data_IF_336729048432
#
_entry.id   IF_336729048432
#
_cell.length_a   1.000
_cell.length_b   1.000
_cell.length_c   1.000
_cell.angle_alpha   90.00
_cell.angle_beta   90.00
_cell.angle_gamma   90.00
#
_symmetry.space_group_name_H-M   'P 1'
#
loop_
_entity.id
_entity.type
_entity.pdbx_description
1 polymer ?
#
# COMPACT_ATOMS: atom_id res chain seq x y z
N UNK A 1 -1.16 -1.45 41.40
CA UNK A 1 -2.02 -0.36 40.28
C UNK A 1 -0.66 0.42 39.64
N UNK A 2 0.20 0.14 39.53
CA UNK A 2 1.19 0.84 38.62
C UNK A 2 0.95 0.89 36.76
N UNK A 3 0.43 -0.09 36.61
CA UNK A 3 0.74 -0.70 34.99
C UNK A 3 -0.31 -0.10 33.98
N UNK A 4 -1.30 0.75 35.01
CA UNK A 4 -2.70 1.47 34.12
C UNK A 4 -2.20 3.01 33.95
N UNK A 5 -1.73 3.82 34.20
CA UNK A 5 -1.29 5.01 34.11
C UNK A 5 -0.64 5.50 32.77
N UNK A 6 0.40 4.39 32.15
CA UNK A 6 1.51 4.72 31.05
C UNK A 6 0.56 4.70 29.92
N UNK A 7 -0.39 3.80 30.08
CA UNK A 7 -1.41 3.77 28.92
C UNK A 7 -2.03 4.71 28.22
N UNK A 8 -2.29 5.66 29.24
CA UNK A 8 -2.93 6.81 28.91
C UNK A 8 -2.64 7.72 28.43
N UNK A 9 -1.33 7.95 27.89
CA UNK A 9 -0.01 8.84 27.37
C UNK A 9 -0.07 8.84 25.64
N UNK A 10 -0.66 7.58 25.51
CA UNK A 10 -0.46 7.07 24.28
C UNK A 10 -1.75 7.47 23.39
N UNK A 11 -2.92 7.47 23.86
CA UNK A 11 -3.90 7.92 22.97
C UNK A 11 -4.34 9.24 22.85
N UNK A 12 -3.70 9.95 23.62
CA UNK A 12 -3.99 11.82 23.24
C UNK A 12 -3.30 12.25 22.32
N UNK A 13 -1.75 11.73 21.79
CA UNK A 13 -1.22 12.00 20.86
C UNK A 13 -1.40 11.62 19.14
N UNK A 14 -2.79 10.84 18.90
CA UNK A 14 -2.94 10.25 17.80
C UNK A 14 -4.03 10.76 16.87
N UNK A 15 -4.74 12.54 17.41
CA UNK A 15 -5.41 13.05 16.74
C UNK A 15 -4.53 14.15 16.06
N UNK A 16 -3.41 14.49 16.37
CA UNK A 16 -3.26 15.30 15.11
C UNK A 16 -2.04 15.19 14.36
N UNK A 17 -2.19 13.87 13.58
CA UNK A 17 -1.62 13.60 12.39
C UNK A 17 -2.48 13.56 11.29
N UNK A 18 -4.03 13.94 11.20
CA UNK A 18 -4.53 14.12 10.10
C UNK A 18 -5.47 14.97 9.98
N UNK A 19 -4.43 16.51 9.44
CA UNK A 19 -4.59 17.76 8.85
C UNK A 19 -4.21 17.57 7.44
N UNK A 20 -5.18 17.52 6.67
CA UNK A 20 -5.18 17.97 5.08
C UNK A 20 -5.58 19.29 5.11
N UNK A 21 -3.93 20.35 5.17
CA UNK A 21 -4.43 22.00 5.62
C UNK A 21 -4.39 22.31 3.67
N UNK A 22 -5.97 22.11 3.73
CA UNK A 22 -6.64 23.05 2.65
C UNK A 22 -6.66 24.52 2.63
N UNK A 23 -6.26 24.94 1.72
CA UNK A 23 -6.20 26.74 1.52
C UNK A 23 -4.66 27.22 1.64
N UNK A 24 -4.00 27.26 0.74
CA UNK A 24 -2.93 28.02 0.54
C UNK A 24 -3.23 29.46 0.49
N UNK A 25 -3.22 30.71 1.68
CA UNK A 25 -2.75 31.92 1.63
C UNK A 25 -2.18 31.88 2.85
N UNK A 26 -0.79 31.32 2.72
CA UNK A 26 -0.14 31.62 4.10
C UNK A 26 0.84 32.74 3.96
N UNK A 27 0.88 33.81 4.59
CA UNK A 27 1.63 34.68 4.74
C UNK A 27 3.12 34.63 5.43
N UNK A 28 4.24 35.45 4.74
CA UNK A 28 5.32 34.96 4.86
C UNK A 28 6.01 34.93 6.08
N UNK A 29 5.16 35.61 7.00
CA UNK A 29 5.43 35.21 8.48
C UNK A 29 5.00 33.79 8.96
N UNK A 30 3.53 33.71 8.14
CA UNK A 30 3.22 31.80 9.11
C UNK A 30 4.69 31.39 8.28
N UNK A 31 5.07 31.11 7.26
CA UNK A 31 6.00 30.57 6.76
C UNK A 31 7.02 30.30 7.47
N UNK A 32 7.68 31.19 8.26
CA UNK A 32 9.11 31.18 9.39
C UNK A 32 8.70 30.79 10.50
N UNK A 33 7.42 30.84 11.06
CA UNK A 33 6.95 30.13 12.01
C UNK A 33 6.49 28.60 11.92
N UNK A 34 6.19 28.26 10.81
CA UNK A 34 5.90 26.99 10.14
C UNK A 34 7.06 26.29 10.22
N UNK A 35 8.35 27.50 9.61
CA UNK A 35 9.49 26.49 9.32
C UNK A 35 10.26 26.38 10.23
N UNK A 36 10.39 27.15 11.49
CA UNK A 36 10.76 26.77 12.98
C UNK A 36 10.22 25.61 13.47
N UNK A 37 8.80 25.74 13.67
CA UNK A 37 8.06 24.60 14.10
C UNK A 37 8.51 22.82 13.41
N UNK A 38 8.50 23.04 11.89
CA UNK A 38 8.96 22.01 11.44
C UNK A 38 10.47 21.41 11.46
N UNK A 39 11.55 22.39 12.38
CA UNK A 39 12.39 22.42 12.11
C UNK A 39 13.18 21.36 13.71
N UNK A 40 12.08 21.76 14.45
CA UNK A 40 11.79 20.94 16.02
C UNK A 40 11.26 19.57 16.01
N UNK A 41 10.64 19.04 14.55
CA UNK A 41 10.08 17.85 14.33
C UNK A 41 10.86 17.28 13.66
N UNK A 42 11.96 17.90 12.44
CA UNK A 42 12.84 17.35 11.59
C UNK A 42 13.50 16.31 11.92
N UNK A 43 13.56 16.17 13.31
CA UNK A 43 14.44 14.59 13.55
C UNK A 43 13.12 13.38 13.83
N UNK A 44 11.89 13.77 13.54
CA UNK A 44 11.06 12.76 13.69
C UNK A 44 10.16 13.44 12.41
N UNK A 45 10.04 13.74 11.77
CA UNK A 45 9.92 13.78 10.19
C UNK A 45 11.00 13.54 8.98
N UNK A 46 12.15 13.02 9.36
CA UNK A 46 12.76 12.72 8.40
C UNK A 46 12.21 11.02 8.07
N UNK A 47 11.47 10.55 6.94
CA UNK A 47 11.10 9.84 6.56
C UNK A 47 12.46 8.92 6.67
N UNK A 48 12.17 7.99 7.67
CA UNK A 48 12.98 6.91 8.39
C UNK A 48 13.09 6.40 6.84
N UNK A 49 13.95 5.71 6.00
CA UNK A 49 13.71 4.75 4.76
C UNK A 49 13.07 3.33 5.15
N UNK A 50 12.00 2.83 5.06
CA UNK A 50 11.70 1.97 5.83
C UNK A 50 12.05 0.82 5.61
N UNK A 51 12.85 0.54 6.81
CA UNK A 51 13.44 -0.69 6.95
C UNK A 51 13.44 -1.63 6.22
N UNK A 52 12.63 -1.67 4.80
CA UNK A 52 11.93 -2.93 4.47
C UNK A 52 13.61 -3.64 3.74
N UNK A 53 14.31 -4.33 4.62
CA UNK A 53 15.37 -4.92 3.71
C UNK A 53 14.50 -6.60 3.28
N UNK A 54 15.04 -6.78 2.25
CA UNK A 54 14.82 -7.98 1.61
C UNK A 54 15.01 -9.41 2.42
N UNK A 55 13.95 -9.77 3.20
CA UNK A 55 13.79 -11.08 4.35
C UNK A 55 13.96 -12.68 3.64
N UNK A 56 14.62 -12.51 2.08
CA UNK A 56 14.47 -13.82 1.96
C UNK A 56 12.95 -14.26 1.71
N UNK A 57 11.93 -14.31 2.49
CA UNK A 57 10.35 -15.40 2.67
C UNK A 57 10.38 -15.29 1.31
N UNK A 58 10.72 -14.88 0.03
CA UNK A 58 9.59 -14.87 -0.85
C UNK A 58 8.39 -14.64 -1.06
N UNK A 59 8.09 -13.23 0.28
CA UNK A 59 6.80 -12.91 0.34
C UNK A 59 6.50 -11.69 -0.07
N UNK A 60 5.57 -11.88 -1.61
CA UNK A 60 4.88 -10.57 -2.09
C UNK A 60 3.63 -9.99 -1.87
N UNK A 61 3.16 -8.25 -2.16
CA UNK A 61 1.80 -8.10 -2.11
C UNK A 61 1.30 -8.94 -3.25
N UNK A 62 0.13 -9.79 -3.05
CA UNK A 62 -0.48 -9.80 -3.30
C UNK A 62 -2.02 -9.26 -3.32
N UNK A 63 -2.56 -8.65 -4.60
CA UNK A 63 -3.25 -8.10 -4.88
C UNK A 63 -4.71 -8.48 -5.58
N UNK A 64 -5.67 -8.17 -5.12
CA UNK A 64 -6.86 -8.20 -5.96
C UNK A 64 -7.85 -7.28 -5.83
N UNK A 65 -8.07 -6.86 -6.82
CA UNK A 65 -9.40 -5.73 -7.14
C UNK A 65 -10.65 -5.67 -7.81
N UNK A 66 -11.74 -5.97 -7.05
CA UNK A 66 -12.91 -6.08 -7.13
C UNK A 66 -13.67 -4.92 -6.84
N UNK A 67 -14.19 -4.73 -8.70
CA UNK A 67 -14.58 -3.49 -8.79
C UNK A 67 -16.17 -4.30 -9.41
N UNK A 68 -16.49 -5.03 -8.14
CA UNK A 68 -17.89 -5.82 -8.47
C UNK A 68 -19.42 -4.92 -8.03
N UNK A 69 -19.28 -3.21 -8.76
CA UNK A 69 -20.82 -3.09 -8.85
C UNK A 69 -21.62 -3.70 -9.75
N UNK A 70 -22.95 -3.33 -8.85
CA UNK A 70 -24.01 -4.63 -9.83
C UNK A 70 -23.61 -6.31 -9.46
N UNK A 71 -23.06 -6.51 -8.60
CA UNK A 71 -22.69 -7.90 -8.72
C UNK A 71 -23.88 -8.71 -7.38
N UNK A 72 -24.66 -9.92 -8.16
CA UNK A 72 -25.78 -9.85 -7.39
C UNK A 72 -24.91 -11.27 -6.14
N UNK A 73 -23.66 -11.40 -6.04
CA UNK A 73 -23.06 -11.66 -4.64
C UNK A 73 -22.90 -10.30 -3.96
N UNK A 74 -23.73 -10.16 -2.60
CA UNK A 74 -23.23 -9.13 -1.63
C UNK A 74 -21.86 -9.00 -1.15
N UNK A 75 -21.66 -8.21 -0.62
CA UNK A 75 -20.17 -7.55 0.02
C UNK A 75 -19.85 -8.06 1.18
N UNK A 76 -19.35 -8.89 2.13
CA UNK A 76 -19.36 -9.20 3.52
C UNK A 76 -18.26 -8.85 3.78
N UNK A 77 -16.45 -9.08 3.09
CA UNK A 77 -15.76 -9.14 3.57
C UNK A 77 -15.23 -7.71 4.45
N UNK A 78 -15.98 -6.52 4.25
CA UNK A 78 -15.83 -5.42 4.42
C UNK A 78 -16.07 -5.24 6.10
N UNK A 79 -14.99 -4.58 6.61
CA UNK A 79 -15.06 -4.36 8.15
C UNK A 79 -15.29 -2.75 8.40
N UNK A 80 -14.59 -1.97 7.60
CA UNK A 80 -14.86 -0.44 7.32
C UNK A 80 -16.56 0.37 7.58
N UNK A 81 -17.72 0.04 7.42
CA UNK A 81 -18.70 -0.29 7.47
C UNK A 81 -19.46 0.50 5.63
N UNK A 82 -19.93 1.47 5.63
CA UNK A 82 -20.61 1.95 4.16
C UNK A 82 -20.40 3.12 3.98
N UNK A 83 -20.03 3.29 2.36
CA UNK A 83 -19.45 4.59 2.16
C UNK A 83 -20.85 5.52 1.68
N UNK A 84 -22.18 4.54 1.37
CA UNK A 84 -23.25 5.09 0.73
C UNK A 84 -23.14 5.18 -0.91
N UNK A 85 -22.19 4.22 -1.21
CA UNK A 85 -22.26 5.13 -2.48
C UNK A 85 -21.48 3.57 -3.38
N UNK A 86 -21.22 3.58 -4.50
CA UNK A 86 -20.39 2.64 -5.66
C UNK A 86 -19.25 2.03 -4.81
N UNK A 87 -18.70 2.48 -4.01
CA UNK A 87 -17.47 2.12 -3.26
C UNK A 87 -17.97 0.89 -2.26
N UNK A 88 -19.40 0.83 -1.98
CA UNK A 88 -20.09 -0.40 -0.96
C UNK A 88 -20.22 -2.01 -1.70
N UNK A 89 -19.88 -1.67 -3.29
CA UNK A 89 -19.81 -3.08 -4.00
C UNK A 89 -18.17 -3.29 -4.36
N UNK A 90 -17.05 -2.23 -3.95
CA UNK A 90 -15.27 -2.33 -4.61
C UNK A 90 -14.94 -2.94 -3.27
N UNK A 91 -14.00 -3.39 -3.42
CA UNK A 91 -13.25 -3.66 -2.52
C UNK A 91 -11.56 -4.08 -2.91
N UNK A 92 -10.68 -3.27 -2.69
CA UNK A 92 -8.98 -3.88 -2.93
C UNK A 92 -8.69 -4.77 -1.65
N UNK A 93 -8.59 -6.17 -2.14
CA UNK A 93 -7.57 -6.84 -1.08
C UNK A 93 -6.41 -6.83 -1.38
N UNK A 94 -5.63 -6.79 -0.23
CA UNK A 94 -3.40 -7.05 -0.49
C UNK A 94 -3.46 -8.34 0.86
N UNK A 95 -2.87 -9.23 0.73
CA UNK A 95 -2.43 -9.72 1.24
C UNK A 95 -0.60 -10.23 1.07
N UNK A 96 -0.23 -10.29 2.13
CA UNK A 96 1.40 -10.79 2.00
C UNK A 96 1.05 -12.70 2.02
N UNK A 97 1.89 -12.76 0.81
CA UNK A 97 1.92 -14.59 0.06
C UNK A 97 2.88 -14.80 0.04
N UNK A 98 3.54 -15.80 0.39
CA UNK A 98 5.31 -16.47 -0.46
C UNK A 98 4.86 -16.64 -2.15
N UNK A 99 5.50 -16.31 -2.75
CA UNK A 99 5.45 -16.53 -4.41
C UNK A 99 5.95 -18.03 -4.34
N UNK A 100 5.52 -18.96 -4.77
CA UNK A 100 6.01 -20.16 -5.45
C UNK A 100 5.52 -20.65 -6.97
N UNK A 101 6.63 -21.03 -7.28
CA UNK A 101 6.40 -21.75 -8.90
C UNK A 101 6.81 -22.94 -8.84
N UNK A 102 6.01 -24.03 -9.28
CA UNK A 102 6.30 -25.74 -9.31
C UNK A 102 7.32 -25.99 -10.36
N UNK A 103 8.27 -26.67 -9.87
CA UNK A 103 9.10 -27.52 -11.26
C UNK A 103 8.22 -28.03 -12.79
N UNK A 104 7.00 -28.50 -12.66
CA UNK A 104 5.81 -29.09 -13.43
C UNK A 104 5.83 -27.95 -14.28
N UNK A 105 5.32 -26.99 -13.75
CA UNK A 105 5.19 -25.58 -14.44
C UNK A 105 6.17 -24.70 -14.96
N UNK A 106 7.63 -24.64 -14.31
CA UNK A 106 8.64 -23.82 -15.09
C UNK A 106 8.88 -24.81 -16.47
N UNK A 107 9.14 -26.52 -16.47
CA UNK A 107 8.79 -27.17 -17.67
C UNK A 107 7.79 -27.17 -18.63
N UNK A 108 6.83 -26.55 -18.51
CA UNK A 108 5.77 -26.50 -18.85
C UNK A 108 5.95 -25.01 -20.12
N UNK A 109 6.54 -23.81 -19.19
CA UNK A 109 7.03 -22.11 -19.40
C UNK A 109 8.17 -22.81 -20.67
N UNK A 110 9.09 -23.68 -20.11
CA UNK A 110 10.13 -23.87 -21.04
C UNK A 110 10.12 -24.43 -22.13
N UNK A 111 8.76 -25.07 -22.28
CA UNK A 111 8.53 -25.95 -23.59
C UNK A 111 8.16 -24.65 -24.66
N UNK A 112 6.81 -23.31 -23.75
CA UNK A 112 6.86 -22.47 -24.57
C UNK A 112 7.86 -21.72 -25.37
N UNK A 113 8.53 -21.40 -23.86
CA UNK A 113 9.76 -20.40 -24.33
C UNK A 113 10.97 -21.04 -25.62
N UNK A 114 11.35 -22.07 -25.20
CA UNK A 114 12.07 -23.07 -26.33
C UNK A 114 11.61 -22.25 -27.79
N UNK A 115 11.17 -22.02 -27.97
CA UNK A 115 10.32 -22.05 -30.34
C UNK A 115 10.85 -20.36 -30.13
N UNK A 116 10.86 -19.28 -29.57
CA UNK A 116 11.32 -18.33 -29.69
C UNK A 116 10.12 -17.23 -30.09
N UNK A 117 8.99 -17.96 -29.92
CA UNK A 117 7.39 -17.22 -30.66
C UNK A 117 7.60 -16.00 -29.01
N UNK A 118 6.82 -15.39 -29.42
CA UNK A 118 6.11 -13.72 -28.58
C UNK A 118 5.05 -13.63 -28.52
N UNK A 119 4.58 -13.20 -27.92
CA UNK A 119 2.74 -11.93 -27.67
C UNK A 119 2.78 -11.03 -28.76
N UNK A 120 1.62 -10.31 -29.22
CA UNK A 120 1.14 -9.14 -29.66
C UNK A 120 2.16 -8.09 -29.33
N UNK A 121 2.16 -7.91 -28.67
CA UNK A 121 3.05 -6.58 -27.65
C UNK A 121 4.35 -7.00 -28.03
N UNK A 122 4.79 -5.73 -28.19
CA UNK A 122 6.96 -5.42 -28.01
C UNK A 122 7.13 -5.88 -29.36
N UNK A 123 8.61 -5.06 -29.90
CA UNK A 123 9.32 -5.95 -30.77
C UNK A 123 9.73 -6.87 -30.66
N UNK A 124 9.85 -7.88 -32.03
CA UNK A 124 10.62 -9.20 -32.55
C UNK A 124 12.20 -8.88 -31.87
N UNK A 125 12.65 -9.40 -31.04
CA UNK A 125 14.33 -9.19 -30.59
C UNK A 125 15.10 -10.58 -30.66
N UNK A 126 14.46 -11.89 -30.84
CA UNK A 126 15.39 -12.97 -30.90
C UNK A 126 16.05 -12.78 -32.62
N UNK A 127 17.33 -13.64 -31.89
CA UNK A 127 18.15 -13.58 -33.02
C UNK A 127 18.76 -14.94 -33.64
N UNK A 128 17.58 -16.12 -32.41
CA UNK A 128 17.68 -17.56 -33.09
C UNK A 128 16.54 -17.64 -33.80
#
# INVERSE_FOLDING_TARGET
>A
MFAKTLASLAVIGSAAAYVPMMSMDMGRREVVQAGAAAAAVTPFLSGAPAGAAMDKSAKAPQITIFDHRGCSRAPKESTGGKAGGQDDEMMVKVASTKVTVSESDAAKKLQEFITFEKGIDGPFTSKN
#
